data_IF_329970132880
#
_entry.id   IF_329970132880
#
_cell.length_a   1.000
_cell.length_b   1.000
_cell.length_c   1.000
_cell.angle_alpha   90.00
_cell.angle_beta   90.00
_cell.angle_gamma   90.00
#
_symmetry.space_group_name_H-M   'P 1'
#
loop_
_entity.id
_entity.type
_entity.pdbx_description
1 polymer ?
#
# COMPACT_ATOMS: atom_id res chain seq x y z
N UNK A 1 6.19 -47.57 -12.65
CA UNK A 1 5.31 -46.72 -12.72
C UNK A 1 5.40 -45.41 -12.32
N UNK A 2 5.10 -44.56 -13.43
CA UNK A 2 5.05 -42.98 -13.03
C UNK A 2 3.68 -42.62 -12.73
N UNK A 3 3.81 -41.86 -11.46
CA UNK A 3 2.85 -40.91 -10.81
C UNK A 3 2.47 -39.97 -11.10
N UNK A 4 1.38 -39.56 -12.20
CA UNK A 4 1.47 -38.18 -12.73
C UNK A 4 0.63 -37.47 -11.57
N UNK A 5 0.97 -36.41 -11.78
CA UNK A 5 0.31 -34.99 -10.69
C UNK A 5 -1.01 -34.91 -10.62
N UNK A 6 -1.89 -35.24 -11.83
CA UNK A 6 -3.12 -35.18 -12.14
C UNK A 6 -3.90 -36.48 -11.54
N UNK A 7 -3.06 -37.44 -10.80
CA UNK A 7 -3.19 -38.59 -10.01
C UNK A 7 -3.28 -38.46 -8.57
N UNK A 8 -2.93 -37.39 -8.45
CA UNK A 8 -2.85 -36.72 -7.02
C UNK A 8 -4.31 -36.50 -6.53
N UNK A 9 -5.14 -36.68 -5.49
CA UNK A 9 -6.20 -36.27 -4.91
C UNK A 9 -5.87 -34.46 -4.69
N UNK A 10 -7.75 -33.84 -5.00
CA UNK A 10 -7.95 -32.11 -5.41
C UNK A 10 -6.70 -31.77 -4.21
N UNK A 11 -7.01 -31.75 -3.31
CA UNK A 11 -6.40 -31.56 -1.78
C UNK A 11 -5.18 -31.21 -1.97
N UNK A 12 -4.52 -32.16 -1.95
CA UNK A 12 -2.79 -32.66 -2.26
C UNK A 12 -2.60 -31.43 -3.72
N UNK A 13 -3.35 -31.56 -4.70
CA UNK A 13 -3.20 -30.47 -6.07
C UNK A 13 -2.75 -29.12 -5.71
N UNK A 14 -4.16 -28.69 -4.85
CA UNK A 14 -4.56 -27.03 -4.11
C UNK A 14 -3.76 -26.45 -3.12
N UNK A 15 -2.70 -27.91 -2.55
CA UNK A 15 -1.64 -27.46 -1.78
C UNK A 15 -0.23 -27.01 -2.72
N UNK A 16 -0.11 -28.01 -3.38
CA UNK A 16 0.87 -27.88 -3.92
C UNK A 16 1.02 -26.72 -5.29
N UNK A 17 0.01 -26.50 -5.65
CA UNK A 17 -0.66 -25.16 -6.52
C UNK A 17 -0.48 -24.05 -5.54
N UNK A 18 -0.83 -23.85 -4.37
CA UNK A 18 -0.97 -22.81 -3.42
C UNK A 18 0.82 -22.66 -3.09
N UNK A 19 1.93 -23.91 -2.76
CA UNK A 19 3.20 -23.48 -2.46
C UNK A 19 3.39 -23.33 -3.61
N UNK A 20 3.57 -23.66 -4.97
CA UNK A 20 4.36 -23.39 -6.13
C UNK A 20 3.84 -21.66 -6.88
N UNK A 21 2.68 -21.23 -6.36
CA UNK A 21 2.27 -19.88 -6.64
C UNK A 21 2.47 -18.97 -5.64
N UNK A 22 2.48 -19.40 -4.59
CA UNK A 22 3.18 -17.95 -3.91
C UNK A 22 4.51 -17.57 -4.01
N UNK A 23 4.66 -16.49 -3.78
CA UNK A 23 5.66 -15.09 -4.05
C UNK A 23 5.70 -14.80 -2.96
N UNK A 24 7.02 -14.68 -2.13
CA UNK A 24 7.77 -13.54 -0.51
C UNK A 24 7.23 -12.57 -0.43
N UNK A 25 7.53 -11.98 -1.94
CA UNK A 25 7.18 -10.97 -2.13
C UNK A 25 6.02 -10.24 -2.34
N UNK A 26 5.10 -11.04 -3.04
CA UNK A 26 3.55 -11.22 -3.48
C UNK A 26 4.00 -10.52 -4.72
N UNK A 27 2.99 -9.84 -5.39
CA UNK A 27 2.73 -9.31 -6.96
C UNK A 27 2.64 -7.77 -7.09
N UNK A 28 3.41 -7.75 -7.86
CA UNK A 28 3.63 -6.06 -8.72
C UNK A 28 2.38 -6.16 -9.15
N UNK A 29 1.25 -4.88 -9.70
CA UNK A 29 0.21 -4.54 -10.69
C UNK A 29 1.36 -3.29 -11.47
N UNK A 30 0.98 -3.24 -12.80
CA UNK A 30 1.96 -2.34 -13.41
C UNK A 30 1.35 -2.31 -14.72
N UNK A 31 0.93 -0.71 -15.60
CA UNK A 31 0.27 -0.40 -16.69
C UNK A 31 0.94 -0.44 -17.29
N UNK A 32 1.61 -0.90 -18.99
CA UNK A 32 2.55 -0.42 -19.91
C UNK A 32 1.45 -0.54 -20.79
N UNK A 33 1.82 0.46 -21.71
CA UNK A 33 0.98 1.05 -22.39
C UNK A 33 -0.83 0.59 -22.65
N UNK A 34 -1.08 0.70 -21.52
CA UNK A 34 -2.31 0.76 -20.77
C UNK A 34 -3.40 -0.47 -20.95
N UNK A 35 -1.92 -1.65 -20.50
CA UNK A 35 -2.05 -3.17 -20.80
C UNK A 35 -1.64 -3.33 -18.98
N UNK A 36 -2.54 -3.77 -17.70
CA UNK A 36 -2.16 -4.09 -16.56
C UNK A 36 -1.51 -5.67 -16.61
N UNK A 37 -0.52 -5.70 -15.97
CA UNK A 37 -0.15 -6.90 -15.73
C UNK A 37 0.39 -6.77 -14.60
N UNK A 38 0.03 -8.36 -14.23
CA UNK A 38 1.00 -8.74 -12.66
C UNK A 38 1.87 -8.94 -13.06
N UNK A 39 3.38 -8.65 -11.83
CA UNK A 39 5.07 -9.44 -11.97
C UNK A 39 5.30 -9.73 -10.53
N UNK A 40 6.04 -10.89 -10.23
CA UNK A 40 6.65 -10.82 -9.21
C UNK A 40 7.45 -9.81 -8.99
N UNK A 41 7.29 -9.32 -7.32
CA UNK A 41 7.50 -8.24 -7.07
C UNK A 41 9.22 -8.53 -6.95
N UNK A 42 9.92 -7.74 -7.41
CA UNK A 42 11.83 -7.78 -6.84
C UNK A 42 11.85 -7.59 -5.44
N UNK A 43 13.06 -8.47 -4.56
CA UNK A 43 13.56 -7.49 -3.64
C UNK A 43 13.52 -6.90 -3.50
N UNK A 44 14.83 -6.03 -4.44
CA UNK A 44 15.11 -4.58 -4.45
C UNK A 44 14.00 -3.48 -4.51
N UNK A 45 13.06 -3.94 -4.60
CA UNK A 45 12.18 -2.67 -4.92
C UNK A 45 11.53 -2.46 -3.31
N UNK A 46 11.62 -2.88 -2.20
CA UNK A 46 11.57 -3.56 -1.10
C UNK A 46 12.45 -2.34 -0.49
N UNK A 47 13.61 -2.34 -0.81
CA UNK A 47 14.41 -1.63 0.03
C UNK A 47 14.91 -0.39 -0.27
N UNK A 48 14.60 -0.10 -1.99
CA UNK A 48 15.04 1.24 -2.42
C UNK A 48 13.82 2.23 -1.79
N UNK A 49 12.53 2.13 -1.51
CA UNK A 49 11.47 2.74 -0.67
C UNK A 49 12.03 3.42 -0.23
N UNK A 50 12.76 2.95 0.69
CA UNK A 50 13.24 3.34 2.48
C UNK A 50 15.00 4.28 2.81
N UNK A 51 15.22 4.58 1.94
CA UNK A 51 16.43 5.06 2.06
C UNK A 51 17.35 6.04 1.50
N UNK A 52 17.32 6.44 0.27
CA UNK A 52 17.91 6.50 -0.69
C UNK A 52 18.07 8.68 -0.82
N UNK A 53 17.21 9.35 -0.05
CA UNK A 53 17.10 10.84 -0.01
C UNK A 53 18.15 11.69 0.40
N UNK A 54 19.00 10.94 0.53
CA UNK A 54 20.09 11.57 1.66
C UNK A 54 21.39 11.76 0.84
N UNK A 55 21.28 11.43 -0.80
CA UNK A 55 22.65 11.82 -1.37
C UNK A 55 22.80 13.40 -1.50
N UNK A 56 23.22 13.58 -0.47
CA UNK A 56 23.94 15.24 -0.56
C UNK A 56 24.41 15.40 -1.84
N UNK A 57 24.31 16.25 -2.56
CA UNK A 57 25.19 16.17 -4.25
C UNK A 57 26.42 17.54 -3.62
N UNK A 58 27.40 16.50 -3.06
CA UNK A 58 28.28 16.97 -3.43
C UNK A 58 28.91 17.53 -5.14
N UNK A 59 28.32 18.23 -5.41
CA UNK A 59 29.24 18.96 -6.14
C UNK A 59 30.87 18.39 -6.53
N UNK A 60 31.50 17.79 -7.35
CA UNK A 60 32.93 17.72 -7.80
C UNK A 60 33.35 16.65 -8.66
N UNK A 61 33.82 17.15 -9.83
CA UNK A 61 34.71 16.50 -10.75
C UNK A 61 34.24 16.15 -12.16
N UNK A 62 33.42 16.46 -13.15
CA UNK A 62 33.77 16.60 -14.34
C UNK A 62 35.21 15.21 -14.85
N UNK A 63 34.63 14.09 -15.37
CA UNK A 63 35.49 13.38 -15.76
C UNK A 63 34.78 12.52 -17.19
N UNK A 64 35.54 12.52 -18.33
CA UNK A 64 34.52 12.57 -19.24
C UNK A 64 34.93 10.85 -19.33
N UNK A 65 34.00 10.16 -19.39
CA UNK A 65 34.05 8.67 -18.99
C UNK A 65 33.31 8.23 -20.60
N UNK A 66 33.72 7.78 -21.56
CA UNK A 66 33.02 6.75 -22.57
C UNK A 66 31.95 5.78 -21.94
N UNK A 67 30.62 6.28 -21.75
CA UNK A 67 29.63 5.23 -21.57
C UNK A 67 29.06 4.09 -23.08
N UNK A 68 29.98 2.59 -22.38
CA UNK A 68 29.90 1.98 -23.25
C UNK A 68 28.40 1.80 -22.68
N UNK A 69 27.05 1.77 -23.52
CA UNK A 69 25.85 1.58 -23.60
C UNK A 69 25.64 0.03 -23.55
N UNK A 70 25.92 -0.73 -21.99
CA UNK A 70 26.00 -1.85 -22.16
C UNK A 70 24.08 -2.33 -22.37
N UNK A 71 23.86 -2.45 -23.52
CA UNK A 71 22.32 -2.96 -23.90
C UNK A 71 21.90 -3.94 -22.35
N UNK A 72 20.74 -3.31 -21.39
CA UNK A 72 20.44 -3.99 -20.85
C UNK A 72 19.59 -4.77 -21.56
N UNK A 73 19.63 -6.34 -21.05
CA UNK A 73 18.80 -7.48 -21.90
C UNK A 73 18.04 -6.68 -21.28
N UNK A 74 16.81 -7.28 -22.05
CA UNK A 74 15.22 -6.75 -22.34
C UNK A 74 14.41 -7.56 -21.08
N UNK A 75 14.25 -7.76 -20.43
CA UNK A 75 13.53 -8.56 -18.87
C UNK A 75 12.66 -9.73 -19.97
N UNK A 76 12.31 -10.85 -20.00
CA UNK A 76 11.86 -11.91 -19.65
C UNK A 76 10.87 -11.80 -19.39
N UNK A 77 9.80 -11.27 -19.99
CA UNK A 77 8.40 -11.38 -18.73
C UNK A 77 7.61 -12.62 -18.97
N UNK A 78 8.08 -13.66 -17.91
CA UNK A 78 7.53 -14.65 -17.45
C UNK A 78 6.16 -14.63 -16.95
N UNK A 79 5.22 -15.21 -17.11
CA UNK A 79 3.70 -15.61 -16.74
C UNK A 79 4.05 -16.06 -14.98
N UNK A 80 3.67 -15.34 -14.13
CA UNK A 80 3.47 -15.71 -12.57
C UNK A 80 3.08 -16.75 -12.69
N UNK A 81 2.12 -17.23 -12.51
CA UNK A 81 1.40 -18.52 -13.10
C UNK A 81 2.25 -19.60 -14.19
N UNK A 82 3.34 -20.14 -13.60
CA UNK A 82 4.83 -21.18 -14.85
C UNK A 82 3.22 -22.54 -14.69
N UNK A 83 2.53 -22.95 -13.98
CA UNK A 83 1.90 -24.03 -13.78
C UNK A 83 0.83 -23.98 -15.04
N UNK A 84 -0.04 -22.82 -15.21
CA UNK A 84 -0.54 -22.33 -16.51
C UNK A 84 0.11 -23.38 -17.85
N UNK A 85 1.46 -23.48 -18.23
CA UNK A 85 1.96 -23.61 -19.03
C UNK A 85 2.30 -24.99 -19.64
N UNK A 86 1.85 -25.90 -18.28
CA UNK A 86 2.17 -27.13 -18.14
C UNK A 86 1.57 -28.14 -19.37
N UNK A 87 -0.59 -28.01 -18.91
CA UNK A 87 -1.06 -28.15 -19.44
C UNK A 87 -2.47 -27.49 -19.17
N UNK A 88 -3.35 -27.95 -20.68
CA UNK A 88 -5.09 -27.01 -20.55
C UNK A 88 -5.51 -27.36 -19.06
N UNK A 89 -5.40 -28.52 -18.57
CA UNK A 89 -6.04 -28.69 -17.28
C UNK A 89 -5.86 -28.03 -16.02
N UNK A 90 -4.12 -28.03 -15.77
CA UNK A 90 -3.27 -26.61 -15.10
C UNK A 90 -3.44 -25.45 -15.15
N UNK A 91 -4.03 -24.77 -16.24
CA UNK A 91 -4.43 -23.87 -16.87
C UNK A 91 -6.04 -23.47 -15.98
N UNK A 92 -7.17 -24.12 -16.21
CA UNK A 92 -8.11 -24.56 -16.05
C UNK A 92 -8.27 -24.42 -14.45
N UNK A 93 -7.47 -25.31 -13.68
CA UNK A 93 -7.47 -25.28 -12.02
C UNK A 93 -6.35 -24.34 -11.87
N UNK A 94 -5.48 -23.91 -12.13
CA UNK A 94 -4.68 -22.55 -11.46
C UNK A 94 -4.79 -21.06 -12.00
N UNK A 95 -5.95 -21.02 -12.60
CA UNK A 95 -6.51 -19.69 -13.44
C UNK A 95 -6.53 -18.69 -12.54
N UNK A 96 -5.71 -17.52 -11.50
CA UNK A 96 -6.06 -16.60 -10.60
C UNK A 96 -6.20 -16.69 -9.38
N UNK A 97 -5.28 -17.95 -9.22
CA UNK A 97 -5.13 -18.46 -7.93
C UNK A 97 -3.66 -17.74 -7.68
N UNK A 98 -2.80 -17.03 -8.32
CA UNK A 98 -2.08 -16.52 -8.46
C UNK A 98 -2.41 -15.01 -7.42
N UNK A 99 -3.95 -14.76 -7.99
CA UNK A 99 -3.87 -13.61 -6.98
C UNK A 99 -5.22 -13.86 -5.61
N UNK A 100 -5.33 -14.97 -5.77
CA UNK A 100 -5.72 -15.50 -4.39
C UNK A 100 -4.37 -15.81 -3.33
N UNK A 101 -3.45 -16.39 -3.72
CA UNK A 101 -2.10 -16.96 -2.85
C UNK A 101 -1.05 -15.74 -2.38
N UNK A 102 -1.25 -14.49 -3.15
CA UNK A 102 -0.16 -13.59 -3.14
C UNK A 102 -0.95 -12.27 -2.77
N UNK A 103 -0.22 -11.14 -1.74
CA UNK A 103 -0.50 -9.96 -1.88
C UNK A 103 -0.46 -9.24 -3.07
N UNK A 104 -1.59 -7.94 -3.90
CA UNK A 104 -0.79 -7.61 -4.80
C UNK A 104 -0.62 -6.45 -4.72
N UNK A 105 0.68 -5.64 -4.85
CA UNK A 105 0.46 -4.22 -4.67
C UNK A 105 0.44 -3.28 -5.81
N UNK A 106 0.08 -2.49 -5.28
CA UNK A 106 0.04 -1.39 -6.56
C UNK A 106 0.77 -0.13 -6.46
N UNK A 107 1.87 0.40 -6.78
CA UNK A 107 2.76 1.55 -6.86
C UNK A 107 2.72 2.42 -7.26
N UNK A 108 2.84 4.04 -7.19
CA UNK A 108 2.80 5.05 -8.25
C UNK A 108 3.70 4.59 -9.78
N UNK A 109 3.15 4.92 -10.54
CA UNK A 109 3.83 4.56 -11.97
C UNK A 109 4.96 5.64 -11.95
N UNK A 110 6.25 5.44 -12.32
CA UNK A 110 7.01 6.16 -12.96
C UNK A 110 6.40 7.28 -14.29
N UNK A 111 5.41 6.63 -14.89
CA UNK A 111 4.25 7.47 -15.66
C UNK A 111 3.24 8.30 -14.45
N UNK A 112 3.95 9.96 -14.79
CA UNK A 112 2.83 10.46 -13.69
C UNK A 112 1.17 10.86 -14.00
N UNK A 113 0.90 10.00 -14.84
CA UNK A 113 -0.85 10.13 -15.91
C UNK A 113 -1.60 9.21 -14.72
N UNK A 114 -1.35 7.99 -13.71
CA UNK A 114 -2.08 7.39 -12.65
C UNK A 114 -1.56 6.93 -11.52
N UNK A 115 -2.07 7.63 -10.22
CA UNK A 115 -1.56 6.86 -9.31
C UNK A 115 -1.92 5.94 -8.64
N UNK A 116 -1.27 5.25 -7.58
CA UNK A 116 -1.41 3.71 -7.18
C UNK A 116 -3.11 3.39 -7.09
N UNK A 117 -3.69 4.42 -6.32
CA UNK A 117 -4.97 4.14 -5.60
C UNK A 117 -6.12 3.94 -6.94
N UNK A 118 -5.78 4.76 -7.97
CA UNK A 118 -6.54 4.74 -9.51
C UNK A 118 -6.12 3.57 -10.08
N UNK A 119 -5.32 2.54 -10.52
CA UNK A 119 -4.75 1.73 -10.85
C UNK A 119 -5.60 0.70 -10.41
N UNK A 120 -5.60 0.80 -8.62
CA UNK A 120 -6.24 -0.32 -8.04
C UNK A 120 -7.71 -0.09 -8.08
N UNK A 121 -8.36 0.60 -8.21
CA UNK A 121 -10.04 0.62 -8.17
C UNK A 121 -10.05 0.61 -9.67
N UNK A 122 -9.23 0.88 -10.57
CA UNK A 122 -9.69 0.41 -12.24
C UNK A 122 -9.58 -0.97 -12.17
N UNK A 123 -8.47 -1.69 -11.64
CA UNK A 123 -7.72 -2.92 -11.78
C UNK A 123 -9.35 -3.98 -11.00
N UNK A 124 -9.98 -3.05 -9.63
CA UNK A 124 -10.70 -3.69 -9.47
C UNK A 124 -12.08 -3.91 -9.91
N UNK A 125 -12.45 -2.73 -10.32
CA UNK A 125 -13.80 -2.68 -11.35
C UNK A 125 -13.67 -3.35 -12.17
N UNK A 126 -12.35 -4.55 -12.87
CA UNK A 126 -12.13 -5.06 -14.04
C UNK A 126 -12.38 -7.03 -13.62
N UNK A 127 -11.86 -6.77 -12.43
CA UNK A 127 -12.07 -8.17 -11.83
C UNK A 127 -12.89 -8.75 -11.53
N UNK A 128 -13.78 -10.10 -12.25
CA UNK A 128 -14.68 -11.02 -11.67
C UNK A 128 -14.38 -11.38 -10.13
N UNK A 129 -16.47 -11.05 -10.19
CA UNK A 129 -16.22 -11.64 -8.35
C UNK A 129 -15.70 -12.67 -7.55
N UNK A 130 -15.37 -13.83 -8.68
CA UNK A 130 -14.89 -15.49 -8.03
C UNK A 130 -13.96 -14.93 -7.96
N UNK A 131 -13.04 -13.57 -8.12
CA UNK A 131 -11.36 -13.48 -7.68
C UNK A 131 -11.48 -12.82 -6.84
N UNK A 132 -12.20 -11.58 -6.85
CA UNK A 132 -12.30 -10.49 -5.83
C UNK A 132 -12.41 -11.10 -3.99
N UNK A 133 -12.80 -11.93 -4.19
CA UNK A 133 -13.30 -12.39 -2.94
C UNK A 133 -12.82 -12.64 -1.57
N UNK A 134 -11.13 -13.05 -2.29
CA UNK A 134 -10.19 -13.35 -1.02
C UNK A 134 -8.63 -13.17 -1.29
N UNK A 135 -8.96 -11.87 -2.07
CA UNK A 135 -7.75 -11.21 -2.61
C UNK A 135 -7.26 -10.63 -0.98
N UNK A 136 -6.11 -10.39 -1.32
CA UNK A 136 -4.82 -9.40 -0.20
C UNK A 136 -4.52 -8.38 -1.10
N UNK A 137 -4.89 -6.77 -0.99
CA UNK A 137 -4.33 -6.03 -1.69
C UNK A 137 -3.65 -4.96 -1.08
N UNK A 138 -2.35 -4.31 -1.25
CA UNK A 138 -1.39 -3.30 -0.63
C UNK A 138 -1.33 -2.12 -1.79
N UNK A 139 -1.79 -1.12 -1.36
CA UNK A 139 -1.47 -0.12 -1.99
C UNK A 139 -0.91 1.03 -1.54
N UNK A 140 0.69 1.33 -2.23
CA UNK A 140 2.06 1.85 -1.63
C UNK A 140 2.20 3.31 -2.10
N UNK A 141 2.82 4.15 -1.57
CA UNK A 141 3.70 5.26 -1.41
C UNK A 141 2.71 6.28 -2.16
N UNK A 142 1.43 6.10 -1.44
CA UNK A 142 -0.05 7.12 -1.74
C UNK A 142 0.44 8.44 -1.45
N UNK A 143 1.27 8.47 -2.52
CA UNK A 143 1.10 10.76 -2.20
C UNK A 143 -0.08 11.37 -2.21
N UNK A 144 -0.24 12.06 -1.07
CA UNK A 144 -1.69 13.08 -0.67
C UNK A 144 -2.10 12.41 -1.68
N UNK A 145 -3.13 11.39 -0.29
CA UNK A 145 -4.74 10.66 -0.43
C UNK A 145 -5.75 11.90 -1.03
N UNK A 146 -5.12 13.17 0.34
CA UNK A 146 -6.30 14.08 0.43
C UNK A 146 -6.58 14.83 -0.98
N UNK A 147 -5.07 14.72 -2.41
CA UNK A 147 -5.57 14.94 -3.73
C UNK A 147 -5.22 14.41 -4.47
N UNK A 148 -6.02 13.14 -4.20
CA UNK A 148 -6.43 11.86 -4.68
C UNK A 148 -7.64 11.94 -5.48
N UNK A 149 -7.83 11.21 -6.38
CA UNK A 149 -9.22 11.03 -6.92
C UNK A 149 -10.23 10.62 -6.02
N UNK A 150 -11.38 11.10 -5.35
CA UNK A 150 -12.01 11.12 -3.92
C UNK A 150 -13.05 9.71 -5.14
N UNK A 151 -13.20 9.78 -6.17
CA UNK A 151 -13.79 8.46 -6.84
C UNK A 151 -13.42 7.25 -6.76
N UNK A 152 -11.69 7.08 -7.12
CA UNK A 152 -10.88 5.96 -6.69
C UNK A 152 -10.92 5.42 -5.29
N UNK A 153 -10.82 6.66 -4.41
CA UNK A 153 -11.10 6.28 -2.90
C UNK A 153 -12.53 5.50 -2.36
N UNK A 154 -13.40 6.57 -3.25
CA UNK A 154 -14.87 5.48 -2.82
C UNK A 154 -15.43 4.24 -3.25
N UNK A 155 -14.55 4.03 -4.68
CA UNK A 155 -14.55 2.59 -4.98
C UNK A 155 -13.61 1.61 -4.43
N UNK A 156 -12.61 1.98 -3.54
CA UNK A 156 -12.07 0.69 -2.78
C UNK A 156 -12.89 0.67 -2.10
N UNK A 157 -13.60 1.89 -1.00
CA UNK A 157 -14.12 1.49 0.07
C UNK A 157 -15.56 0.55 -0.71
N UNK A 158 -16.12 1.11 -1.48
CA UNK A 158 -17.48 -0.21 -1.92
C UNK A 158 -16.79 -1.41 -2.01
N UNK A 159 -15.33 -1.61 -2.75
CA UNK A 159 -15.19 -3.07 -2.86
C UNK A 159 -15.37 -3.78 -1.53
N UNK A 160 -14.48 -2.64 -0.26
CA UNK A 160 -14.23 -3.26 0.56
C UNK A 160 -15.77 -4.04 1.43
N UNK A 161 -16.89 -2.89 1.28
CA UNK A 161 -17.88 -3.37 1.50
C UNK A 161 -18.70 -4.66 1.03
N UNK A 162 -18.20 -4.19 -0.30
CA UNK A 162 -18.49 -5.53 -1.20
C UNK A 162 -17.92 -7.20 -0.87
N UNK A 163 -16.98 -7.03 -0.68
CA UNK A 163 -15.94 -7.86 -0.48
C UNK A 163 -15.37 -8.46 0.54
N UNK A 164 -16.15 -8.74 2.15
CA UNK A 164 -15.92 -8.48 3.49
C UNK A 164 -14.27 -9.29 4.02
N UNK A 165 -14.30 -10.61 2.75
CA UNK A 165 -13.37 -11.42 3.08
C UNK A 165 -12.00 -11.50 2.39
N UNK A 166 -12.30 -10.12 1.73
CA UNK A 166 -11.14 -9.21 1.42
C UNK A 166 -10.27 -8.82 1.99
N UNK A 167 -8.70 -8.25 1.78
CA UNK A 167 -7.95 -7.46 2.67
C UNK A 167 -7.30 -5.87 1.47
N UNK A 168 -7.78 -4.81 2.20
CA UNK A 168 -7.01 -3.92 1.33
C UNK A 168 -6.26 -3.24 2.48
N UNK A 169 -5.15 -3.16 2.26
CA UNK A 169 -4.39 -2.43 2.82
C UNK A 169 -3.46 -0.92 2.03
N UNK A 170 -3.55 0.30 2.70
CA UNK A 170 -3.36 1.61 1.98
C UNK A 170 -2.29 2.27 2.92
N UNK A 171 -1.14 2.35 2.06
CA UNK A 171 0.32 2.61 3.08
C UNK A 171 0.06 4.31 2.46
N UNK A 172 0.52 5.61 3.40
CA UNK A 172 0.52 6.84 3.05
C UNK A 172 2.32 6.92 3.32
N UNK A 173 2.69 7.60 2.11
CA UNK A 173 3.96 8.14 2.14
C UNK A 173 4.30 9.85 3.12
N UNK A 174 3.14 10.26 2.65
CA UNK A 174 3.28 11.43 3.56
C UNK A 174 3.23 11.53 4.86
N UNK A 175 3.22 10.41 5.92
CA UNK A 175 3.25 10.23 6.99
C UNK A 175 4.58 9.94 7.28
N UNK A 176 5.76 10.77 7.09
CA UNK A 176 7.28 10.34 7.62
C UNK A 176 7.03 10.57 9.33
N UNK A 177 8.64 9.72 9.39
CA UNK A 177 8.70 9.35 10.94
C UNK A 177 8.54 10.48 11.92
N UNK A 178 8.63 12.24 11.71
CA UNK A 178 8.70 12.83 12.86
C UNK A 178 6.95 12.63 13.67
N UNK A 179 7.14 12.56 14.94
CA UNK A 179 5.45 12.34 15.80
C UNK A 179 4.88 12.98 14.97
N UNK A 180 4.69 14.60 14.92
CA UNK A 180 4.08 15.05 14.13
C UNK A 180 3.29 14.46 13.02
N UNK A 181 3.97 14.31 11.90
CA UNK A 181 3.48 13.96 11.16
C UNK A 181 2.64 12.49 10.98
N UNK A 182 2.84 11.45 11.82
CA UNK A 182 2.43 10.88 12.57
C UNK A 182 0.80 10.97 13.48
N UNK A 183 0.74 12.20 14.11
CA UNK A 183 0.14 12.82 14.99
C UNK A 183 -1.22 13.25 13.94
N UNK A 184 -0.32 14.02 12.62
CA UNK A 184 -1.53 14.66 11.74
C UNK A 184 -2.04 13.34 11.26
N UNK A 185 -1.38 12.06 10.36
CA UNK A 185 -1.84 11.15 10.18
C UNK A 185 -2.77 10.33 11.18
N UNK A 186 -2.40 10.62 12.42
CA UNK A 186 -3.61 9.70 13.65
C UNK A 186 -4.90 10.52 13.45
N UNK A 187 -4.94 11.79 13.25
CA UNK A 187 -6.23 12.75 13.36
C UNK A 187 -6.26 12.89 11.64
N UNK A 188 -6.14 12.54 10.83
CA UNK A 188 -6.61 12.51 9.76
C UNK A 188 -7.41 11.55 9.38
N UNK A 189 -6.67 9.98 9.56
CA UNK A 189 -7.57 8.80 9.79
C UNK A 189 -8.82 8.84 10.86
N UNK A 190 -8.75 9.47 11.78
CA UNK A 190 -9.60 9.61 12.73
C UNK A 190 -11.11 10.53 11.96
N UNK A 191 -10.59 11.53 11.96
CA UNK A 191 -11.26 12.19 10.86
C UNK A 191 -12.44 11.74 9.49
N UNK A 192 -11.46 11.06 9.06
CA UNK A 192 -11.71 10.36 7.71
C UNK A 192 -12.93 9.12 7.96
N UNK A 193 -12.23 8.26 9.51
CA UNK A 193 -12.80 6.93 9.30
C UNK A 193 -14.12 6.93 10.60
N UNK A 194 -14.56 8.05 11.30
CA UNK A 194 -15.01 8.45 12.35
C UNK A 194 -14.61 7.40 13.72
N UNK A 195 -13.56 6.96 13.86
CA UNK A 195 -13.05 5.77 15.01
C UNK A 195 -13.25 7.08 16.32
N UNK A 196 -13.35 6.57 17.29
CA UNK A 196 -13.34 7.20 18.67
C UNK A 196 -12.01 7.93 19.27
N UNK A 197 -10.85 8.00 18.44
CA UNK A 197 -9.74 8.52 18.85
C UNK A 197 -9.25 9.75 19.20
N UNK A 198 -10.13 10.73 19.36
CA UNK A 198 -10.46 12.12 19.28
C UNK A 198 -10.48 12.26 20.84
N UNK A 199 -11.08 11.07 21.59
CA UNK A 199 -11.01 10.97 22.82
C UNK A 199 -9.72 11.03 23.63
N UNK A 200 -8.38 10.16 22.80
CA UNK A 200 -7.29 10.20 23.44
C UNK A 200 -6.72 11.78 23.05
N UNK A 201 -7.12 12.01 22.06
CA UNK A 201 -6.52 13.78 21.65
C UNK A 201 -7.64 14.73 21.92
N UNK A 202 -7.34 14.92 23.55
CA UNK A 202 -8.16 16.03 24.00
C UNK A 202 -7.69 17.48 23.27
N UNK A 203 -7.27 17.33 22.43
CA UNK A 203 -6.60 18.68 21.73
C UNK A 203 -8.37 19.39 21.09
N UNK A 204 -8.17 20.55 21.94
CA UNK A 204 -9.09 21.74 21.46
C UNK A 204 -8.64 21.73 19.30
N UNK A 205 -9.61 21.17 18.79
CA UNK A 205 -9.53 21.35 16.80
C UNK A 205 -9.42 22.79 17.19
N UNK A 206 -10.31 23.62 17.43
CA UNK A 206 -10.03 24.82 17.32
C UNK A 206 -8.61 25.43 17.03
N UNK A 207 -7.87 24.84 18.15
CA UNK A 207 -6.25 25.37 17.70
C UNK A 207 -5.83 25.47 16.33
N UNK A 208 -6.03 23.53 16.04
CA UNK A 208 -5.32 22.72 14.80
C UNK A 208 -6.31 23.61 13.70
N UNK A 209 -7.28 24.07 13.81
CA UNK A 209 -7.83 23.87 12.45
C UNK A 209 -6.71 25.79 11.73
N UNK A 210 -6.12 26.33 12.52
CA UNK A 210 -5.01 26.91 12.03
C UNK A 210 -3.85 26.35 10.68
N UNK A 211 -3.60 25.28 11.06
CA UNK A 211 -2.62 24.59 9.93
C UNK A 211 -2.81 24.46 8.82
N UNK A 212 -3.30 24.46 7.98
CA UNK A 212 -4.07 25.12 6.58
C UNK A 212 -3.28 26.23 5.77
N UNK A 213 -3.22 27.27 6.71
CA UNK A 213 -3.38 28.38 6.58
C UNK A 213 -1.90 28.95 5.80
N UNK A 214 -0.74 27.86 5.67
CA UNK A 214 0.64 27.96 4.79
C UNK A 214 0.97 27.48 3.97
N UNK A 215 -0.19 26.67 3.38
CA UNK A 215 -0.48 25.86 1.84
C UNK A 215 -1.46 26.47 1.26
N UNK A 216 -0.79 27.80 0.11
CA UNK A 216 -1.75 28.33 -0.49
C UNK A 216 -2.62 27.97 -1.72
N UNK A 217 -2.91 26.28 -1.18
CA UNK A 217 -3.53 25.82 -1.97
C UNK A 217 -5.31 25.78 -1.27
N UNK A 218 -6.42 26.35 -1.89
CA UNK A 218 -7.31 27.05 -1.57
C UNK A 218 -8.62 25.76 -2.13
N UNK A 219 -8.00 24.27 -2.42
CA UNK A 219 -8.62 22.97 -3.24
C UNK A 219 -9.05 21.97 -1.78
N UNK A 220 -8.30 22.12 -1.11
CA UNK A 220 -8.35 21.13 0.23
C UNK A 220 -9.05 20.67 1.28
N UNK A 221 -9.95 21.47 1.94
CA UNK A 221 -11.26 21.48 2.52
C UNK A 221 -11.93 20.84 2.20
N UNK A 222 -12.51 20.98 0.70
CA UNK A 222 -13.64 20.25 0.43
C UNK A 222 -13.33 18.50 0.08
N UNK A 223 -12.38 18.25 0.19
CA UNK A 223 -12.19 16.80 0.28
C UNK A 223 -12.45 16.12 1.36
N UNK A 224 -11.67 16.73 2.74
CA UNK A 224 -12.28 16.16 3.71
C UNK A 224 -13.58 16.06 4.10
N UNK A 225 -13.90 16.84 3.92
CA UNK A 225 -16.09 16.63 4.27
C UNK A 225 -16.38 15.36 3.71
N UNK A 226 -16.08 14.94 2.46
CA UNK A 226 -17.23 14.06 1.24
C UNK A 226 -16.36 12.57 1.81
N UNK A 227 -15.39 12.37 2.81
CA UNK A 227 -15.10 11.25 3.92
C UNK A 227 -15.58 11.16 5.34
N UNK A 228 -15.93 11.46 5.52
CA UNK A 228 -16.39 11.63 7.21
C UNK A 228 -17.82 11.08 7.41
N UNK A 229 -18.25 10.85 6.61
CA UNK A 229 -19.65 9.92 6.05
C UNK A 229 -19.62 8.45 5.66
N UNK A 230 -18.67 7.64 5.28
CA UNK A 230 -18.39 6.10 5.33
C UNK A 230 -18.03 5.51 6.15
N UNK A 231 -18.68 4.95 6.67
CA UNK A 231 -18.38 4.01 7.69
C UNK A 231 -17.70 2.96 7.16
N UNK A 232 -16.70 2.67 7.46
CA UNK A 232 -15.46 2.24 7.50
C UNK A 232 -15.20 0.57 7.35
N UNK A 233 -15.11 -0.03 6.44
CA UNK A 233 -15.06 -1.70 6.68
C UNK A 233 -13.24 -1.64 7.02
N UNK A 234 -14.19 -2.86 8.15
CA UNK A 234 -13.35 -3.47 8.93
C UNK A 234 -11.63 -4.15 8.05
N UNK A 235 -11.77 -4.33 6.89
CA UNK A 235 -11.01 -4.69 5.73
C UNK A 235 -10.38 -4.01 5.35
N UNK A 236 -10.55 -2.62 5.44
CA UNK A 236 -9.99 -1.10 5.01
C UNK A 236 -8.84 -1.30 5.98
N UNK A 237 -8.02 -1.04 5.98
CA UNK A 237 -6.68 -0.65 6.44
C UNK A 237 -5.69 0.25 6.43
N UNK A 238 -5.43 0.99 6.83
CA UNK A 238 -4.20 2.32 6.80
C UNK A 238 -3.71 2.53 7.23
N UNK A 239 -2.36 2.51 6.99
CA UNK A 239 -0.91 2.10 7.14
C UNK A 239 0.04 3.60 7.03
N UNK A 240 1.49 3.51 8.12
CA UNK A 240 2.10 4.21 7.61
C UNK A 240 3.10 3.73 6.43
N UNK A 241 3.65 4.46 5.30
CA UNK A 241 4.49 4.04 4.64
C UNK A 241 5.72 3.13 4.87
N UNK A 242 6.52 3.77 6.66
CA UNK A 242 7.48 2.52 6.84
C UNK A 242 7.15 1.05 7.36
N UNK A 243 7.70 0.12 6.99
CA UNK A 243 7.74 -0.89 7.45
C UNK A 243 7.95 -1.61 8.82
N UNK A 244 8.37 -0.46 9.38
CA UNK A 244 9.32 -0.86 11.01
C UNK A 244 8.61 0.23 11.58
N UNK A 245 8.58 0.08 12.87
CA UNK A 245 8.72 1.08 13.81
C UNK A 245 9.69 1.45 14.44
N UNK A 246 10.40 2.36 14.31
CA UNK A 246 11.55 2.34 15.01
C UNK A 246 11.36 3.43 16.43
N UNK A 247 11.17 2.70 17.58
CA UNK A 247 10.56 3.06 19.20
C UNK A 247 11.42 4.45 19.41
N UNK A 248 12.63 4.16 19.09
CA UNK A 248 13.66 5.32 19.99
C UNK A 248 13.70 6.25 18.91
N UNK A 249 13.98 6.46 17.77
CA UNK A 249 13.70 7.84 17.19
C UNK A 249 12.19 8.19 17.22
N UNK A 250 11.17 7.72 17.36
CA UNK A 250 9.58 8.17 17.80
C UNK A 250 9.39 8.92 19.16
N UNK A 251 10.20 8.24 20.51
CA UNK A 251 10.63 8.93 21.32
C UNK A 251 11.04 10.15 21.29
N UNK A 252 12.29 10.27 21.53
CA UNK A 252 13.37 11.53 20.99
C UNK A 252 12.48 12.49 20.42
N UNK A 253 11.67 12.20 19.00
CA UNK A 253 10.99 13.25 18.89
C UNK A 253 9.78 13.78 19.68
N UNK A 254 9.08 12.85 20.26
CA UNK A 254 7.85 12.79 21.02
C UNK A 254 8.23 13.77 22.30
N UNK A 255 9.27 13.92 23.14
CA UNK A 255 9.20 14.83 23.95
C UNK A 255 9.12 15.91 23.93
N UNK A 256 9.25 16.25 22.53
CA UNK A 256 9.18 17.49 22.03
C UNK A 256 7.39 18.38 22.24
N UNK A 257 6.36 17.46 21.69
CA UNK A 257 4.94 17.56 21.41
C UNK A 257 4.30 17.37 22.95
N UNK A 258 5.04 16.38 23.83
CA UNK A 258 4.67 16.48 25.37
C UNK A 258 4.19 17.85 26.25
N UNK A 259 4.35 19.07 25.98
CA UNK A 259 4.41 19.83 26.34
C UNK A 259 2.57 20.58 26.14
N UNK A 260 2.04 19.90 25.11
CA UNK A 260 0.39 20.31 24.62
C UNK A 260 -0.12 19.33 24.66
N UNK A 261 -0.04 17.66 25.11
CA UNK A 261 -0.92 16.91 25.12
C UNK A 261 -1.27 15.78 26.34
N UNK A 262 -2.75 15.54 26.69
CA UNK A 262 -2.87 15.10 27.88
C UNK A 262 -2.33 13.68 28.20
N UNK A 263 -1.62 13.30 26.96
CA UNK A 263 -1.54 11.44 27.28
C UNK A 263 0.28 11.50 27.44
N UNK A 264 0.60 10.10 28.37
CA UNK A 264 2.10 10.07 28.07
C UNK A 264 2.52 9.62 26.87
N UNK A 265 4.02 9.93 26.80
CA UNK A 265 4.36 9.44 25.77
C UNK A 265 4.45 7.56 25.41
N UNK A 266 4.12 6.99 26.95
CA UNK A 266 4.33 5.73 26.80
C UNK A 266 3.09 4.99 25.90
N UNK A 267 1.44 5.84 26.16
CA UNK A 267 0.69 5.60 25.71
C UNK A 267 1.24 5.91 24.17
N UNK A 268 0.95 6.96 24.25
CA UNK A 268 1.39 7.26 22.12
C UNK A 268 2.17 6.32 21.49
N UNK A 269 3.28 6.80 21.99
CA UNK A 269 4.37 5.25 21.84
C UNK A 269 3.34 3.55 21.50
N UNK A 270 2.67 2.91 22.44
CA UNK A 270 2.05 1.58 22.49
C UNK A 270 0.78 1.64 21.51
N UNK A 271 0.39 3.26 21.09
CA UNK A 271 -0.97 3.38 20.01
C UNK A 271 -0.25 3.37 18.90
N UNK A 272 0.87 4.22 18.60
CA UNK A 272 1.64 4.44 17.31
C UNK A 272 2.28 3.27 16.33
N UNK A 273 2.72 2.09 17.47
CA UNK A 273 3.05 0.61 17.55
C UNK A 273 1.89 -0.15 17.19
N UNK A 274 0.63 0.04 17.66
CA UNK A 274 -0.78 -0.66 17.48
C UNK A 274 -0.89 -0.27 16.23
N UNK A 275 -1.24 1.20 15.53
CA UNK A 275 -1.29 1.28 14.39
C UNK A 275 -0.29 0.81 13.52
N UNK A 276 0.75 0.81 13.21
CA UNK A 276 1.70 0.21 12.79
C UNK A 276 1.67 -1.29 12.65
N UNK A 277 1.70 -2.17 13.44
CA UNK A 277 0.83 -3.45 13.22
C UNK A 277 -0.40 -3.74 12.26
N UNK A 278 -1.08 -3.00 13.00
CA UNK A 278 -2.71 -3.36 12.85
C UNK A 278 -3.18 -3.21 11.71
N UNK A 279 -2.87 -1.31 11.38
CA UNK A 279 -3.48 -0.58 10.61
C UNK A 279 -4.67 -0.39 11.24
N UNK A 280 -4.57 1.16 10.99
CA UNK A 280 -6.12 2.19 11.93
C UNK A 280 -7.60 0.95 11.11
#
# INVERSE_FOLDING_TARGET
MSRNFLDLPAEMRSLICEYALTENHGLCYETSGGIGRLRVRDRGEFERSEGDDNSETDALDNVSNHEVKEEVPVPQVFPVNQLQLVCQQLYRETTGLEMRYNTIFFANGEDNGTRAPQQCAEFLRRLPAKQAKHMRIKVLNTENICNQNTQAISDLVLFCKHYPDSRLDIHFETIYCSPWQYLTGAMFVDIIFDKDMLSICDLKLNELVVLPSQANSSSNSDILIGWSFIETPDNLRLFPSFESFNEDYFRESTEILAEGVSFSVDEYVAWAKNWHQHGA
#
